data_IF_656719225163
#
_entry.id   IF_656719225163
#
_cell.length_a   1.000
_cell.length_b   1.000
_cell.length_c   1.000
_cell.angle_alpha   90.00
_cell.angle_beta   90.00
_cell.angle_gamma   90.00
#
_symmetry.space_group_name_H-M   'P 1'
#
loop_
_entity.id
_entity.type
_entity.pdbx_description
1 polymer ?
#
# COMPACT_ATOMS: atom_id res chain seq x y z
N UNK A 1 5.53 -27.13 15.75
CA UNK A 1 6.07 -27.06 14.32
C UNK A 1 5.21 -26.70 13.48
N UNK A 2 4.95 -25.77 12.11
CA UNK A 2 4.18 -25.53 11.54
C UNK A 2 3.39 -24.09 11.90
N UNK A 3 3.84 -22.69 11.99
CA UNK A 3 3.31 -21.39 12.79
C UNK A 3 4.27 -20.60 12.13
N UNK A 4 4.88 -20.90 11.03
CA UNK A 4 5.95 -19.56 10.05
C UNK A 4 5.39 -19.25 8.58
N UNK A 5 5.59 -18.48 8.08
CA UNK A 5 4.61 -17.92 6.88
C UNK A 5 3.14 -18.28 7.29
N UNK A 6 2.33 -17.21 7.90
CA UNK A 6 0.86 -16.80 7.54
C UNK A 6 1.07 -15.96 7.01
N UNK A 7 1.37 -15.99 5.54
CA UNK A 7 1.26 -15.01 3.99
C UNK A 7 0.16 -15.97 3.80
N UNK A 8 -0.75 -15.18 3.81
CA UNK A 8 -2.38 -15.64 3.59
C UNK A 8 -2.10 -14.78 2.24
N UNK A 9 -2.51 -15.98 1.05
CA UNK A 9 -2.57 -15.27 -0.41
C UNK A 9 -4.27 -14.84 -0.65
N UNK A 10 -4.80 -14.90 0.35
CA UNK A 10 -6.05 -14.11 0.49
C UNK A 10 -5.97 -12.58 0.15
N UNK A 11 -6.02 -12.09 -0.70
CA UNK A 11 -6.88 -11.31 -1.18
C UNK A 11 -6.69 -10.55 -2.34
N UNK A 12 -6.58 -10.62 -4.00
CA UNK A 12 -7.08 -9.81 -4.86
C UNK A 12 -7.68 -8.54 -4.47
N UNK A 13 -7.98 -7.69 -3.01
CA UNK A 13 -8.33 -6.94 -3.15
C UNK A 13 -7.56 -5.48 -3.03
N UNK A 14 -6.39 -5.56 -3.83
CA UNK A 14 -5.79 -3.96 -4.28
C UNK A 14 -5.01 -4.42 -5.85
N UNK A 15 -5.41 -4.40 -6.49
CA UNK A 15 -5.39 -4.67 -8.10
C UNK A 15 -4.16 -3.30 -8.41
N UNK A 16 -3.51 -2.51 -7.75
CA UNK A 16 -2.86 -1.15 -7.90
C UNK A 16 -1.54 -1.34 -6.79
N UNK A 17 -1.71 -2.38 -5.86
CA UNK A 17 -0.21 -2.30 -4.87
C UNK A 17 0.55 -3.35 -5.42
N UNK A 18 0.87 -4.67 -5.99
CA UNK A 18 1.66 -5.47 -6.51
C UNK A 18 3.47 -5.11 -6.42
N UNK A 19 3.12 -3.75 -7.41
CA UNK A 19 4.56 -3.19 -7.68
C UNK A 19 4.94 -2.78 -6.56
N UNK A 20 4.41 -1.93 -6.12
CA UNK A 20 5.10 -1.04 -4.73
C UNK A 20 5.63 -1.97 -3.38
N UNK A 21 4.48 -3.20 -3.43
CA UNK A 21 5.05 -4.01 -1.98
C UNK A 21 6.37 -4.75 -2.55
N UNK A 22 6.20 -5.03 -3.96
CA UNK A 22 7.54 -6.07 -4.24
C UNK A 22 8.45 -4.68 -4.32
N UNK A 23 8.75 -3.82 -4.73
CA UNK A 23 9.75 -3.10 -4.63
C UNK A 23 10.27 -2.81 -3.01
N UNK A 24 9.24 -2.28 -2.36
CA UNK A 24 9.54 -2.41 -0.68
C UNK A 24 10.15 -3.09 -0.27
N UNK A 25 9.49 -4.59 -0.27
CA UNK A 25 10.20 -5.73 0.23
C UNK A 25 11.32 -5.90 -0.27
N UNK A 26 11.86 -5.52 -1.71
CA UNK A 26 13.18 -6.27 -2.09
C UNK A 26 14.14 -4.93 -1.49
N UNK A 27 13.94 -3.59 -1.22
CA UNK A 27 14.63 -2.81 -1.10
C UNK A 27 14.84 -2.99 0.56
N UNK A 28 14.20 -3.36 1.57
CA UNK A 28 13.99 -3.74 2.86
C UNK A 28 15.61 -4.57 2.73
N UNK A 29 15.42 -5.41 1.92
CA UNK A 29 15.82 -7.00 1.75
C UNK A 29 17.79 -6.77 1.53
N UNK A 30 17.76 -5.80 0.66
CA UNK A 30 18.87 -5.18 0.40
C UNK A 30 19.50 -4.55 1.09
N UNK A 31 18.88 -3.49 1.83
CA UNK A 31 19.24 -2.89 3.37
C UNK A 31 19.60 -4.13 3.95
N UNK A 32 19.13 -4.51 4.66
CA UNK A 32 19.18 -5.86 5.87
C UNK A 32 21.07 -6.61 5.12
N UNK A 33 20.75 -6.89 3.90
CA UNK A 33 22.00 -7.47 3.34
C UNK A 33 23.44 -6.37 3.13
N UNK A 34 23.25 -5.33 2.95
CA UNK A 34 24.06 -3.85 2.77
C UNK A 34 24.48 -3.99 3.62
N UNK A 35 23.69 -3.76 5.48
CA UNK A 35 24.30 -3.71 6.68
C UNK A 35 24.72 -5.09 7.03
N UNK A 36 25.10 -5.89 6.89
CA UNK A 36 25.51 -7.19 7.77
C UNK A 36 24.59 -6.95 9.11
N UNK A 37 23.68 -6.58 9.75
CA UNK A 37 23.14 -5.98 10.42
C UNK A 37 22.76 -7.54 11.75
N UNK A 38 22.76 -8.41 11.11
CA UNK A 38 22.68 -9.45 12.20
C UNK A 38 24.24 -10.16 12.48
N UNK A 39 25.04 -9.90 11.51
CA UNK A 39 26.28 -10.63 12.37
C UNK A 39 27.41 -8.96 12.90
N UNK A 40 27.44 -8.09 12.66
CA UNK A 40 27.57 -6.67 13.43
C UNK A 40 27.49 -6.53 14.46
N UNK A 41 25.73 -6.64 14.63
CA UNK A 41 25.14 -6.13 16.34
C UNK A 41 24.92 -7.06 16.87
N UNK A 42 25.21 -8.37 16.73
CA UNK A 42 24.93 -9.86 17.26
C UNK A 42 23.16 -9.97 17.94
N UNK A 43 22.59 -9.19 16.71
CA UNK A 43 21.14 -9.26 17.00
C UNK A 43 20.76 -10.21 16.31
N UNK A 44 19.73 -11.17 17.11
CA UNK A 44 19.16 -12.66 16.50
C UNK A 44 18.10 -12.00 15.44
N UNK A 45 18.07 -12.52 14.71
CA UNK A 45 17.02 -12.08 13.22
C UNK A 45 15.34 -12.11 13.94
N UNK A 46 15.14 -13.04 15.04
CA UNK A 46 13.96 -13.16 15.16
C UNK A 46 13.47 -11.60 16.06
N UNK A 47 14.20 -10.88 16.73
CA UNK A 47 13.92 -9.75 16.99
C UNK A 47 14.01 -8.54 16.32
N UNK A 48 14.53 -8.52 15.13
CA UNK A 48 14.00 -7.68 14.16
C UNK A 48 12.67 -8.16 13.53
N UNK A 49 12.88 -9.27 13.17
CA UNK A 49 11.09 -9.67 12.58
C UNK A 49 9.89 -9.02 13.81
N UNK A 50 10.26 -9.74 14.77
CA UNK A 50 8.92 -9.22 15.98
C UNK A 50 9.30 -7.13 15.99
N UNK A 51 10.14 -6.31 15.83
CA UNK A 51 9.99 -4.91 15.94
C UNK A 51 9.95 -4.19 14.58
N UNK A 52 9.87 -5.29 13.54
CA UNK A 52 9.00 -4.84 12.25
C UNK A 52 7.33 -4.83 12.36
N UNK A 53 6.85 -5.69 13.07
CA UNK A 53 5.78 -6.48 13.04
C UNK A 53 5.05 -4.99 13.76
N UNK A 54 6.30 -4.78 15.24
CA UNK A 54 5.20 -3.79 15.78
C UNK A 54 5.13 -2.38 14.98
N UNK A 55 6.55 -1.99 14.66
CA UNK A 55 6.45 -0.75 13.95
C UNK A 55 5.37 -0.41 12.72
N UNK A 56 4.87 -1.76 11.92
CA UNK A 56 4.23 -1.97 11.21
C UNK A 56 2.57 -1.75 11.36
N UNK A 57 2.55 -2.37 12.54
CA UNK A 57 1.43 -1.97 13.19
C UNK A 57 0.99 -0.54 13.48
N UNK A 58 1.76 0.04 14.19
CA UNK A 58 2.21 1.33 14.68
C UNK A 58 1.78 2.52 13.26
N UNK A 59 2.37 2.17 12.19
CA UNK A 59 2.35 2.64 10.93
C UNK A 59 0.83 2.59 10.35
N UNK A 60 0.64 1.34 10.48
CA UNK A 60 -1.25 1.10 10.12
C UNK A 60 -1.90 2.13 11.28
N UNK A 61 -1.86 1.94 12.51
CA UNK A 61 -2.88 3.08 13.05
C UNK A 61 -2.35 4.54 12.59
N UNK A 62 -1.45 4.88 12.66
CA UNK A 62 -1.04 6.15 11.97
C UNK A 62 -1.89 6.64 10.58
N UNK A 63 -1.80 5.83 10.21
CA UNK A 63 -2.22 5.86 8.65
C UNK A 63 -4.08 5.98 8.62
N UNK A 64 -4.72 4.88 9.61
CA UNK A 64 -6.20 5.02 9.82
C UNK A 64 -6.18 6.52 10.74
N UNK A 65 -5.61 7.12 11.81
CA UNK A 65 -5.56 8.21 12.35
C UNK A 65 -5.71 9.07 11.20
N UNK A 66 -4.58 9.35 10.34
CA UNK A 66 -4.64 10.59 9.11
C UNK A 66 -5.70 10.15 8.33
N UNK A 67 -6.50 9.27 8.32
CA UNK A 67 -7.46 8.49 7.26
C UNK A 67 -8.66 10.39 7.37
N UNK A 68 -8.75 10.74 5.79
CA UNK A 68 -9.70 11.67 6.22
C UNK A 68 -11.23 11.51 5.53
N UNK A 69 -12.28 11.30 6.08
CA UNK A 69 -13.64 10.72 5.69
C UNK A 69 -14.59 12.27 4.84
N UNK A 70 -14.63 12.33 3.73
CA UNK A 70 -15.41 12.84 3.07
C UNK A 70 -17.11 12.47 2.48
N UNK A 71 -17.54 11.63 3.26
CA UNK A 71 -19.02 10.89 3.26
C UNK A 71 -19.88 12.58 3.21
N UNK A 72 -19.68 13.26 4.15
CA UNK A 72 -20.86 14.12 4.85
C UNK A 72 -20.96 15.31 3.62
N UNK A 73 -20.74 15.03 2.58
CA UNK A 73 -20.82 16.28 1.24
C UNK A 73 -20.33 15.45 0.11
N UNK A 74 -21.60 15.09 -0.48
CA UNK A 74 -22.16 14.27 -1.77
C UNK A 74 -21.07 14.91 -3.39
N UNK A 75 -21.19 16.59 -3.08
CA UNK A 75 -20.11 17.01 -4.23
C UNK A 75 -18.88 17.22 -4.04
N UNK A 76 -18.34 17.15 -2.64
CA UNK A 76 -16.88 16.47 -2.78
C UNK A 76 -16.05 15.13 -2.57
N UNK A 77 -17.63 14.30 -2.92
CA UNK A 77 -17.00 12.58 -2.84
C UNK A 77 -17.08 12.75 -3.99
N UNK A 78 -17.57 12.97 -4.78
CA UNK A 78 -17.06 13.33 -6.19
C UNK A 78 -16.22 13.83 -6.96
N UNK A 79 -15.95 14.76 -6.23
CA UNK A 79 -14.64 15.57 -6.59
C UNK A 79 -13.11 14.76 -6.68
N UNK A 80 -13.63 13.88 -5.15
CA UNK A 80 -12.34 13.31 -4.11
C UNK A 80 -12.29 11.66 -5.08
N UNK A 81 -13.60 10.67 -5.73
CA UNK A 81 -13.53 10.13 -6.58
C UNK A 81 -12.67 10.30 -8.15
N UNK A 82 -13.19 11.19 -8.63
CA UNK A 82 -12.55 12.28 -10.14
C UNK A 82 -11.18 12.08 -9.59
N UNK A 83 -10.55 12.29 -8.52
CA UNK A 83 -9.27 12.93 -8.17
C UNK A 83 -8.61 11.17 -8.13
N UNK A 84 -8.85 10.44 -7.37
CA UNK A 84 -8.61 9.00 -7.09
C UNK A 84 -8.49 8.06 -8.46
N UNK A 85 -10.19 8.14 -9.39
CA UNK A 85 -9.82 7.56 -10.48
C UNK A 85 -8.70 7.95 -11.04
N UNK A 86 -8.86 9.36 -11.93
CA UNK A 86 -7.63 10.03 -12.37
C UNK A 86 -6.21 9.62 -12.30
N UNK A 87 -5.97 9.47 -10.75
CA UNK A 87 -4.34 9.07 -10.50
C UNK A 87 -4.09 7.25 -10.22
N UNK A 88 -5.04 6.89 -9.83
CA UNK A 88 -5.29 5.59 -10.37
C UNK A 88 -5.24 5.28 -11.89
N UNK A 89 -5.77 5.58 -13.08
CA UNK A 89 -6.16 5.41 -14.34
C UNK A 89 -4.60 6.07 -14.83
N UNK A 90 -3.53 6.89 -14.53
CA UNK A 90 -2.62 7.77 -14.76
C UNK A 90 -1.15 6.17 -14.54
N UNK A 91 -1.15 5.57 -14.16
CA UNK A 91 -0.60 5.05 -14.31
C UNK A 91 -0.27 3.35 -15.11
N UNK A 92 -1.23 3.52 -15.82
CA UNK A 92 -1.91 2.64 -16.49
C UNK A 92 -2.24 2.69 -18.26
N UNK A 93 -3.09 3.84 -18.29
CA UNK A 93 -3.55 4.79 -19.28
C UNK A 93 -2.67 6.10 -20.25
N UNK A 94 -2.67 5.43 -21.50
CA UNK A 94 -1.99 6.67 -22.32
C UNK A 94 -3.21 8.10 -21.91
N UNK A 95 -2.35 9.21 -22.01
CA UNK A 95 -2.87 10.25 -21.41
C UNK A 95 -4.43 10.96 -22.51
N UNK A 96 -4.31 10.67 -23.43
CA UNK A 96 -5.44 11.21 -24.66
C UNK A 96 -6.44 11.02 -23.95
N UNK A 97 -7.31 10.03 -23.54
CA UNK A 97 -8.44 9.78 -23.16
C UNK A 97 -9.13 9.22 -21.43
N UNK A 98 -7.74 9.62 -20.60
CA UNK A 98 -7.60 9.56 -18.93
C UNK A 98 -9.36 10.42 -18.44
N UNK A 99 -9.94 11.65 -19.32
CA UNK A 99 -10.38 12.42 -18.75
C UNK A 99 -12.09 12.06 -18.59
N UNK A 100 -12.32 10.70 -20.11
CA UNK A 100 -13.22 9.95 -20.39
C UNK A 100 -13.91 9.03 -19.31
N UNK A 101 -12.50 8.23 -19.57
CA UNK A 101 -12.52 6.93 -18.88
C UNK A 101 -12.65 7.38 -17.17
N UNK A 102 -12.30 8.27 -16.65
CA UNK A 102 -12.53 8.53 -15.34
C UNK A 102 -13.59 9.63 -14.69
N UNK A 103 -14.47 9.65 -15.86
CA UNK A 103 -15.41 10.36 -15.63
C UNK A 103 -16.60 9.02 -15.37
N UNK A 104 -16.18 8.22 -17.06
CA UNK A 104 -16.93 6.78 -16.99
C UNK A 104 -16.94 6.24 -15.67
N UNK A 105 -15.63 5.76 -14.83
CA UNK A 105 -15.03 5.18 -13.78
C UNK A 105 -16.14 5.70 -12.57
N UNK A 106 -16.41 7.18 -12.56
CA UNK A 106 -17.10 7.29 -11.65
C UNK A 106 -18.39 7.74 -11.62
N UNK A 107 -19.32 8.07 -12.59
CA UNK A 107 -20.25 7.82 -13.19
C UNK A 107 -21.07 6.46 -13.26
N UNK A 108 -20.02 5.27 -13.17
CA UNK A 108 -20.50 3.68 -13.14
C UNK A 108 -20.67 3.05 -11.54
N UNK A 109 -19.88 3.96 -10.59
CA UNK A 109 -20.00 3.88 -9.43
C UNK A 109 -21.10 4.20 -8.30
N UNK A 110 -21.54 5.75 -8.61
CA UNK A 110 -22.41 6.60 -8.58
C UNK A 110 -24.11 5.66 -8.96
#
# INVERSE_FOLDING_TARGET
MDTILGISEGDASLIQTSDVSTILKTSLLNYYGKQNLSFQKRIHPQIIIVGWRDATNEARQALLNSAVDHDSDEDKFCQYLMTMAGTTLSSKLHTHHKDHFTKLAVEAVL
#
